data_IF_080480065526
#
_entry.id   IF_080480065526
#
_cell.length_a   1.000
_cell.length_b   1.000
_cell.length_c   1.000
_cell.angle_alpha   90.00
_cell.angle_beta   90.00
_cell.angle_gamma   90.00
#
_symmetry.space_group_name_H-M   'P 1'
#
loop_
_entity.id
_entity.type
_entity.pdbx_description
1 polymer ?
#
# COMPACT_ATOMS: atom_id res chain seq x y z
N UNK A 1 2.90 18.93 6.73
CA UNK A 1 3.07 17.48 5.84
C UNK A 1 4.04 16.89 6.92
N UNK A 2 5.43 17.29 6.30
CA UNK A 2 6.20 16.45 6.79
C UNK A 2 6.36 15.79 8.18
N UNK A 3 6.47 16.59 9.26
CA UNK A 3 5.87 15.82 10.69
C UNK A 3 5.22 14.97 10.85
N UNK A 4 4.01 14.99 10.51
CA UNK A 4 2.86 14.08 10.91
C UNK A 4 2.72 12.73 9.89
N UNK A 5 3.75 13.16 8.92
CA UNK A 5 4.17 11.60 7.80
C UNK A 5 5.48 10.80 8.58
N UNK A 6 6.26 11.65 9.19
CA UNK A 6 7.89 10.92 9.79
C UNK A 6 6.83 10.40 11.62
N UNK A 7 6.28 11.01 12.11
CA UNK A 7 5.42 10.71 13.00
C UNK A 7 4.62 9.10 13.04
N UNK A 8 3.86 9.45 12.17
CA UNK A 8 3.22 7.92 11.34
C UNK A 8 3.87 7.32 11.16
N UNK A 9 5.22 7.12 9.93
CA UNK A 9 6.45 5.84 9.77
C UNK A 9 7.00 5.27 11.30
N UNK A 10 7.57 6.24 12.11
CA UNK A 10 7.57 6.09 13.36
C UNK A 10 6.58 5.32 14.20
N UNK A 11 5.50 5.51 14.04
CA UNK A 11 4.68 4.61 14.72
C UNK A 11 4.15 3.34 14.23
N UNK A 12 4.59 3.42 13.21
CA UNK A 12 4.35 2.05 12.14
C UNK A 12 5.12 1.25 12.37
N UNK A 13 6.61 1.49 12.04
CA UNK A 13 7.75 0.70 12.46
C UNK A 13 7.94 0.61 14.20
N UNK A 14 7.25 0.97 15.02
CA UNK A 14 7.18 0.52 16.29
C UNK A 14 6.05 -0.99 16.63
N UNK A 15 4.78 -0.34 15.77
CA UNK A 15 3.72 -1.48 15.88
C UNK A 15 4.58 -2.94 14.93
N UNK A 16 5.33 -2.50 13.95
CA UNK A 16 5.75 -3.64 13.26
C UNK A 16 7.16 -3.95 14.04
N UNK A 17 7.46 -3.64 15.43
CA UNK A 17 8.18 -4.48 16.27
C UNK A 17 7.24 -5.13 17.68
N UNK A 18 6.54 -4.51 18.15
CA UNK A 18 5.95 -4.68 19.16
C UNK A 18 4.36 -5.61 19.38
N UNK A 19 3.55 -4.91 17.50
CA UNK A 19 2.50 -5.49 17.44
C UNK A 19 1.11 -4.78 18.20
N UNK A 20 1.97 -3.53 18.83
CA UNK A 20 0.38 -2.93 19.58
C UNK A 20 -0.37 -2.20 18.87
N UNK A 21 -1.50 -2.55 18.76
CA UNK A 21 -2.59 -1.98 18.07
C UNK A 21 -2.78 -0.33 18.34
N UNK A 22 -2.40 0.17 19.33
CA UNK A 22 -2.60 1.28 19.37
C UNK A 22 -1.41 2.53 18.29
N UNK A 23 -0.08 2.14 18.48
CA UNK A 23 0.59 2.35 17.96
C UNK A 23 0.08 2.59 16.50
N UNK A 24 -0.46 1.56 15.80
CA UNK A 24 -0.81 1.44 14.29
C UNK A 24 -2.07 2.45 13.87
N UNK A 25 -2.87 2.49 15.39
CA UNK A 25 -4.41 3.44 15.13
C UNK A 25 -3.68 4.61 15.39
N UNK A 26 -2.62 5.59 15.91
CA UNK A 26 -1.96 6.54 16.03
C UNK A 26 -1.03 6.73 14.80
N UNK A 27 -0.65 6.09 13.85
CA UNK A 27 0.10 5.72 12.65
C UNK A 27 -1.06 6.39 11.51
N UNK A 28 -2.10 6.26 11.83
CA UNK A 28 -3.44 6.12 10.34
C UNK A 28 -3.83 7.84 10.67
N UNK A 29 -4.19 7.85 12.08
CA UNK A 29 -4.47 9.17 12.48
C UNK A 29 -3.06 10.24 12.09
N UNK A 30 -1.91 9.92 12.00
CA UNK A 30 -0.95 10.72 11.77
C UNK A 30 -1.07 10.84 9.60
N UNK A 31 -1.29 9.77 9.38
CA UNK A 31 -1.51 9.79 7.96
C UNK A 31 -2.13 10.68 7.48
N UNK A 32 -3.40 10.35 8.15
CA UNK A 32 -5.08 11.10 7.82
C UNK A 32 -4.79 12.59 7.38
N UNK A 33 -3.94 13.07 9.00
CA UNK A 33 -3.87 14.58 8.63
C UNK A 33 -2.93 14.89 7.85
N UNK A 34 -1.77 13.92 7.95
CA UNK A 34 -0.86 13.86 6.43
C UNK A 34 -1.62 14.28 5.34
N UNK A 35 -2.66 13.91 5.12
CA UNK A 35 -3.40 14.18 3.74
C UNK A 35 -4.09 15.14 3.34
N UNK A 36 -5.04 15.34 4.62
CA UNK A 36 -5.97 16.47 4.35
C UNK A 36 -5.02 17.62 4.50
N UNK A 37 -4.00 18.22 4.96
CA UNK A 37 -3.50 19.15 5.05
C UNK A 37 -2.40 19.13 4.00
N UNK A 38 -2.60 18.18 3.00
CA UNK A 38 -1.88 18.47 1.62
C UNK A 38 -2.67 18.95 0.53
N UNK A 39 -2.32 19.73 0.02
CA UNK A 39 -3.10 20.38 -1.11
C UNK A 39 -3.19 19.01 -2.25
N UNK A 40 -4.13 19.26 -3.26
CA UNK A 40 -4.60 17.87 -4.34
C UNK A 40 -3.56 17.83 -5.26
N UNK A 41 -2.94 19.16 -6.01
CA UNK A 41 -1.65 18.88 -6.72
C UNK A 41 -0.26 19.26 -6.00
N UNK A 42 -0.08 18.55 -4.58
CA UNK A 42 1.21 18.81 -3.93
C UNK A 42 1.82 17.46 -4.67
N UNK A 43 3.11 17.72 -4.90
CA UNK A 43 3.70 16.84 -5.05
C UNK A 43 4.09 15.37 -4.45
N UNK A 44 3.98 15.59 -2.99
CA UNK A 44 4.13 14.09 -1.95
C UNK A 44 2.82 13.45 -1.81
N UNK A 45 1.56 14.52 -2.60
CA UNK A 45 0.01 13.85 -2.13
C UNK A 45 -0.18 12.49 -2.67
N UNK A 46 0.85 11.59 -3.88
CA UNK A 46 0.84 10.00 -4.07
C UNK A 46 1.72 9.28 -2.47
N UNK A 47 2.56 10.03 -2.30
CA UNK A 47 3.23 9.10 -0.65
C UNK A 47 2.27 9.19 0.10
N UNK A 48 1.46 10.37 0.75
CA UNK A 48 0.26 10.96 1.36
C UNK A 48 -0.72 9.42 1.55
N UNK A 49 -0.85 9.34 -0.19
CA UNK A 49 -2.03 8.42 -0.38
C UNK A 49 -1.68 6.79 0.03
N UNK A 50 -0.58 6.71 -0.71
CA UNK A 50 0.50 5.42 -0.23
C UNK A 50 0.56 4.80 1.13
N UNK A 51 1.05 5.60 1.81
CA UNK A 51 1.61 5.79 3.20
C UNK A 51 -0.20 5.41 4.42
N UNK A 52 -1.01 6.05 4.02
CA UNK A 52 -2.19 5.68 4.62
C UNK A 52 -3.21 4.87 4.09
N UNK A 53 -2.82 4.37 3.00
CA UNK A 53 -3.45 3.10 2.49
C UNK A 53 -2.53 1.88 3.14
N UNK A 54 -0.84 1.94 2.98
CA UNK A 54 -0.42 0.79 3.69
C UNK A 54 -0.88 0.77 5.17
N UNK A 55 -1.55 1.64 5.64
CA UNK A 55 -1.66 1.55 7.45
C UNK A 55 -2.38 1.03 7.48
N UNK A 56 -3.94 1.94 7.00
CA UNK A 56 -4.86 0.78 6.60
C UNK A 56 -5.12 -0.95 6.22
N UNK A 57 -4.00 -1.10 5.19
CA UNK A 57 -4.15 -2.27 4.89
C UNK A 57 -3.50 -3.30 6.15
N UNK A 58 -2.55 -2.78 6.67
CA UNK A 58 -1.94 -3.46 7.92
C UNK A 58 -3.20 -3.79 9.43
N UNK A 59 -4.01 -2.61 9.32
CA UNK A 59 -5.17 -2.74 10.35
C UNK A 59 -6.06 -3.92 9.86
N UNK A 60 -6.24 -3.74 8.73
CA UNK A 60 -7.34 -4.85 8.09
C UNK A 60 -6.92 -6.18 8.58
N UNK A 61 -5.70 -6.75 8.12
CA UNK A 61 -4.89 -7.25 8.59
C UNK A 61 -5.25 -7.87 9.78
N UNK A 62 -4.51 -7.02 10.99
CA UNK A 62 -4.43 -7.61 12.57
C UNK A 62 -5.99 -7.35 12.79
N UNK A 63 -7.14 -7.01 12.50
CA UNK A 63 -8.01 -7.32 12.68
C UNK A 63 -9.02 -8.52 12.44
N UNK A 64 -8.43 -8.94 11.45
CA UNK A 64 -9.05 -10.72 11.25
C UNK A 64 -10.55 -10.77 11.22
N UNK A 65 -11.36 -10.24 11.21
CA UNK A 65 -13.26 -10.47 11.55
C UNK A 65 -13.84 -10.00 10.65
N UNK A 66 -13.25 -8.78 10.36
CA UNK A 66 -13.82 -7.82 9.34
C UNK A 66 -12.41 -7.12 8.09
N UNK A 67 -12.35 -8.36 6.91
CA UNK A 67 -11.26 -7.83 6.38
C UNK A 67 -12.12 -6.57 5.19
N UNK A 68 -11.95 -5.67 5.62
CA UNK A 68 -12.28 -4.63 4.47
C UNK A 68 -11.39 -4.18 3.63
N UNK A 69 -10.81 -4.58 2.96
CA UNK A 69 -9.58 -4.60 1.87
C UNK A 69 -10.21 -3.44 0.61
N UNK A 70 -12.14 -2.72 0.64
CA UNK A 70 -11.58 -1.67 -0.26
C UNK A 70 -11.24 -0.47 0.05
N UNK A 71 -10.95 -0.02 1.19
CA UNK A 71 -10.34 1.14 1.66
C UNK A 71 -9.00 1.60 1.10
N UNK A 72 -8.18 0.55 1.67
CA UNK A 72 -6.72 0.41 1.42
C UNK A 72 -6.65 0.07 -0.08
N UNK A 73 -7.16 -0.86 -0.86
CA UNK A 73 -7.10 -0.69 -2.35
C UNK A 73 -7.59 0.59 -3.14
N UNK A 74 -8.55 1.25 -2.75
CA UNK A 74 -8.62 2.65 -3.57
C UNK A 74 -7.60 3.01 -2.84
N UNK A 75 -6.75 3.27 -1.78
CA UNK A 75 -5.72 4.49 -1.62
C UNK A 75 -4.84 3.51 -2.49
N UNK A 76 -4.44 2.78 -2.84
CA UNK A 76 -3.46 2.31 -3.47
C UNK A 76 -3.36 2.79 -5.17
N UNK A 77 -4.87 2.34 -5.73
CA UNK A 77 -5.19 2.91 -6.68
C UNK A 77 -4.69 4.64 -7.00
N UNK A 78 -5.45 5.22 -5.65
CA UNK A 78 -5.44 6.81 -5.99
C UNK A 78 -4.13 7.00 -6.21
N UNK A 79 -2.85 6.31 -5.35
CA UNK A 79 -1.65 6.79 -5.31
C UNK A 79 -0.46 6.44 -6.30
N UNK A 80 -1.49 5.26 -7.13
CA UNK A 80 -0.51 4.57 -8.49
C UNK A 80 -1.30 6.01 -9.33
N UNK A 81 -2.69 6.24 -9.81
CA UNK A 81 -2.82 7.13 -11.01
C UNK A 81 -2.39 8.41 -10.91
N UNK A 82 -1.92 8.96 -9.53
CA UNK A 82 -0.96 10.28 -9.44
C UNK A 82 0.22 9.94 -10.23
N UNK A 83 1.46 8.55 -9.80
CA UNK A 83 2.15 8.21 -10.24
C UNK A 83 2.69 7.79 -12.02
N UNK A 84 3.19 8.50 -12.76
CA UNK A 84 2.75 8.76 -14.31
C UNK A 84 4.19 7.40 -14.29
N UNK A 85 3.66 6.61 -15.88
CA UNK A 85 4.66 5.65 -16.31
C UNK A 85 6.59 6.49 -15.91
N UNK A 86 6.68 5.80 -15.50
CA UNK A 86 8.41 5.74 -15.38
C UNK A 86 8.77 6.64 -13.98
N UNK A 87 7.77 7.03 -12.93
CA UNK A 87 7.66 7.47 -11.63
C UNK A 87 8.60 6.35 -11.11
N UNK A 88 9.70 6.54 -9.72
CA UNK A 88 10.72 5.47 -9.48
C UNK A 88 9.60 4.76 -8.32
N UNK A 89 8.57 5.49 -7.70
CA UNK A 89 8.07 4.62 -6.47
C UNK A 89 6.62 4.24 -7.25
N UNK A 90 6.55 3.83 -8.76
CA UNK A 90 5.36 3.60 -8.99
C UNK A 90 5.40 1.82 -9.10
N UNK A 91 6.45 1.30 -9.54
CA UNK A 91 6.50 -0.28 -8.82
C UNK A 91 6.39 -0.66 -7.49
N UNK A 92 6.47 -0.09 -6.34
CA UNK A 92 6.61 0.02 -4.58
C UNK A 92 4.73 -0.57 -5.16
N UNK A 93 4.47 1.09 -5.54
CA UNK A 93 2.58 1.13 -5.22
C UNK A 93 2.52 -0.44 -5.85
N UNK A 94 2.57 -0.48 -7.26
CA UNK A 94 1.68 -1.44 -7.94
C UNK A 94 2.07 -3.15 -7.15
N UNK A 95 3.07 -2.99 -6.58
CA UNK A 95 3.42 -4.59 -5.78
C UNK A 95 2.27 -4.40 -4.62
N UNK A 96 2.22 -3.11 -3.83
CA UNK A 96 1.19 -3.20 -2.84
C UNK A 96 -0.28 -2.89 -3.18
N UNK A 97 -0.60 -2.63 -4.13
CA UNK A 97 -1.82 -2.95 -4.62
C UNK A 97 -1.97 -4.12 -5.08
N UNK A 98 -1.33 -4.96 -5.93
CA UNK A 98 -1.61 -6.73 -6.25
C UNK A 98 -1.48 -7.04 -5.18
N UNK A 99 -0.64 -7.15 -4.36
CA UNK A 99 -0.77 -7.66 -2.89
C UNK A 99 -2.28 -7.30 -1.70
N UNK A 100 -2.53 -6.57 -1.65
CA UNK A 100 -3.91 -6.35 -1.21
C UNK A 100 -5.35 -6.85 -2.12
N UNK A 101 -4.89 -6.99 -3.42
CA UNK A 101 -6.07 -7.43 -3.98
C UNK A 101 -5.74 -8.81 -3.72
N UNK A 102 -4.85 -9.80 -4.12
CA UNK A 102 -4.64 -11.25 -4.17
C UNK A 102 -5.04 -11.50 -2.21
N UNK A 103 -5.11 -10.68 -1.42
CA UNK A 103 -5.80 -10.94 -0.06
C UNK A 103 -6.92 -10.87 0.12
N UNK A 104 -7.75 -10.04 -0.84
CA UNK A 104 -9.01 -10.17 -1.05
C UNK A 104 -9.91 -10.87 -1.48
N UNK A 105 -8.69 -11.17 -2.70
CA UNK A 105 -9.09 -12.40 -3.96
C UNK A 105 -9.41 -13.72 -2.63
N UNK A 106 -7.77 -14.22 -1.95
CA UNK A 106 -7.92 -15.17 -1.21
C UNK A 106 -8.91 -15.26 -0.16
N UNK A 107 -9.75 -14.18 -0.01
CA UNK A 107 -10.81 -14.26 0.94
C UNK A 107 -12.14 -14.19 0.43
N UNK A 108 -12.21 -13.72 -0.61
CA UNK A 108 -13.65 -13.42 -1.59
C UNK A 108 -14.15 -14.36 -2.54
N UNK A 109 -12.72 -14.58 -3.40
CA UNK A 109 -12.69 -14.99 -4.57
C UNK A 109 -13.08 -14.49 -5.72
N UNK A 110 -13.08 -13.23 -5.42
CA UNK A 110 -13.45 -11.97 -6.80
C UNK A 110 -12.41 -12.07 -8.11
N UNK A 111 -12.54 -13.17 -8.72
CA UNK A 111 -11.72 -13.30 -9.91
C UNK A 111 -10.83 -12.22 -10.55
N UNK A 112 -11.78 -11.18 -10.96
CA UNK A 112 -10.88 -9.88 -11.35
C UNK A 112 -10.31 -8.94 -10.18
N UNK A 113 -10.04 -9.33 -9.02
CA UNK A 113 -8.81 -8.39 -7.93
C UNK A 113 -7.63 -9.33 -8.68
N UNK A 114 -7.82 -11.20 -8.88
CA UNK A 114 -6.99 -11.95 -9.41
C UNK A 114 -5.81 -11.74 -10.45
N UNK A 115 -6.83 -11.55 -11.83
CA UNK A 115 -6.05 -11.37 -12.86
C UNK A 115 -5.88 -9.27 -12.41
N UNK A 116 -6.35 -8.36 -12.21
CA UNK A 116 -5.41 -7.34 -12.09
C UNK A 116 -4.21 -7.37 -11.28
N UNK A 117 -4.57 -8.41 -10.13
CA UNK A 117 -2.92 -8.36 -9.42
C UNK A 117 -2.22 -8.85 -10.09
N UNK A 118 -2.30 -10.15 -11.22
CA UNK A 118 -1.24 -10.70 -11.83
C UNK A 118 -0.94 -9.23 -13.40
N UNK A 119 -1.81 -8.64 -13.81
CA UNK A 119 -0.90 -7.61 -14.75
C UNK A 119 -0.29 -6.59 -13.84
N UNK A 120 -0.43 -6.03 -12.91
CA UNK A 120 0.23 -5.21 -12.48
C UNK A 120 1.58 -6.17 -11.68
N UNK A 121 1.35 -7.35 -11.52
CA UNK A 121 3.21 -7.97 -11.17
C UNK A 121 3.53 -8.23 -12.12
N UNK A 122 3.17 -8.33 -13.62
CA UNK A 122 3.67 -8.48 -14.87
C UNK A 122 4.47 -7.31 -15.20
N UNK A 123 3.44 -6.10 -14.54
CA UNK A 123 3.89 -4.49 -15.44
C UNK A 123 5.17 -4.53 -14.56
N UNK A 124 5.31 -5.02 -13.26
CA UNK A 124 6.58 -4.61 -11.86
C UNK A 124 7.75 -5.41 -12.52
N UNK A 125 7.36 -6.76 -12.83
CA UNK A 125 8.91 -7.79 -13.45
C UNK A 125 9.02 -7.44 -14.54
N UNK A 126 8.58 -6.69 -15.34
CA UNK A 126 9.13 -6.12 -16.94
C UNK A 126 10.17 -4.74 -16.52
N UNK A 127 9.32 -4.04 -15.64
CA UNK A 127 10.47 -2.54 -15.36
C UNK A 127 11.34 -2.94 -14.46
N UNK A 128 11.20 -3.82 -13.39
CA UNK A 128 12.31 -3.83 -12.24
C UNK A 128 13.48 -4.52 -12.61
N UNK A 129 14.70 -4.12 -12.12
CA UNK A 129 15.91 -5.23 -12.32
C UNK A 129 15.89 -6.61 -11.37
N UNK A 130 16.28 -7.94 -12.08
CA UNK A 130 15.89 -9.46 -11.35
C UNK A 130 16.31 -8.90 -10.08
N UNK A 131 17.54 -8.58 -9.62
CA UNK A 131 18.29 -8.63 -8.35
C UNK A 131 17.58 -7.38 -7.41
N UNK A 132 16.36 -6.74 -7.98
CA UNK A 132 15.96 -5.82 -6.82
C UNK A 132 15.12 -5.98 -5.44
N UNK A 133 14.44 -5.66 -4.99
CA UNK A 133 13.50 -6.47 -3.70
C UNK A 133 12.41 -6.47 -4.45
N UNK A 134 11.78 -5.45 -4.78
CA UNK A 134 10.60 -5.24 -5.45
C UNK A 134 10.41 -6.23 -6.58
N UNK A 135 11.45 -6.94 -7.48
CA UNK A 135 11.14 -7.69 -8.74
C UNK A 135 11.18 -8.95 -7.98
N UNK A 136 11.66 -9.41 -6.79
CA UNK A 136 11.65 -10.86 -6.26
C UNK A 136 10.11 -10.77 -5.48
N UNK A 137 9.91 -9.70 -4.88
CA UNK A 137 8.69 -9.88 -3.90
C UNK A 137 7.66 -10.11 -4.76
N UNK A 138 7.47 -9.40 -6.31
CA UNK A 138 6.74 -9.60 -7.26
C UNK A 138 6.55 -10.55 -7.67
N UNK A 139 7.85 -11.03 -8.16
CA UNK A 139 7.92 -13.20 -8.09
C UNK A 139 7.41 -13.64 -7.31
N UNK A 140 7.31 -13.54 -6.03
CA UNK A 140 6.78 -14.32 -5.02
C UNK A 140 5.40 -14.07 -5.35
N UNK A 141 4.75 -13.13 -5.14
CA UNK A 141 3.21 -12.63 -5.48
C UNK A 141 2.39 -13.06 -6.59
N UNK A 142 3.22 -13.55 -7.40
CA UNK A 142 2.96 -14.13 -8.97
C UNK A 142 2.74 -15.69 -8.52
N UNK A 143 3.34 -15.81 -7.90
CA UNK A 143 3.58 -17.85 -8.08
C UNK A 143 2.40 -18.04 -6.93
N UNK A 144 1.85 -17.36 -5.75
CA UNK A 144 0.77 -17.71 -4.69
C UNK A 144 -0.65 -17.77 -5.30
#
# INVERSE_FOLDING_TARGET
>A
LTLRTEAGHGLLAQYRRMQNRSDLEQSINNFEHALDICPIDHPCRPAALFNLATAKFLNCQANETHLDLDIPISGFQDALDLRPSGHPDRPVTQLHLAIALLCRFAKRGIETDHDAAKELLSEVLNICHANSHIHRAALLAIET
#
